data_IF_202570149202
#
_entry.id   IF_202570149202
#
_cell.length_a   1.000
_cell.length_b   1.000
_cell.length_c   1.000
_cell.angle_alpha   90.00
_cell.angle_beta   90.00
_cell.angle_gamma   90.00
#
_symmetry.space_group_name_H-M   'P 1'
#
loop_
_entity.id
_entity.type
_entity.pdbx_description
1 polymer ?
#
# COMPACT_ATOMS: atom_id res chain seq x y z
N UNK A 1 9.88 -18.39 -17.75
CA UNK A 1 10.27 -17.01 -16.77
C UNK A 1 8.60 -16.27 -16.67
N UNK A 2 7.42 -17.14 -16.92
CA UNK A 2 6.22 -16.47 -17.01
C UNK A 2 5.45 -16.56 -15.75
N UNK A 3 6.10 -17.67 -14.99
CA UNK A 3 5.04 -17.86 -13.38
C UNK A 3 5.50 -17.24 -12.20
N UNK A 4 6.96 -16.25 -12.62
CA UNK A 4 7.40 -15.26 -11.37
C UNK A 4 6.30 -13.76 -11.19
N UNK A 5 6.17 -13.46 -12.61
CA UNK A 5 5.42 -12.43 -12.57
C UNK A 5 3.87 -12.70 -11.93
N UNK A 6 3.54 -13.76 -11.84
CA UNK A 6 2.06 -14.02 -11.24
C UNK A 6 1.93 -14.36 -10.17
N UNK A 7 2.99 -14.40 -9.45
CA UNK A 7 3.34 -14.24 -8.06
C UNK A 7 3.49 -13.12 -7.42
N UNK A 8 4.23 -12.34 -8.35
CA UNK A 8 4.86 -10.96 -7.56
C UNK A 8 3.48 -10.04 -7.66
N UNK A 9 2.58 -9.96 -9.16
CA UNK A 9 1.29 -9.32 -9.15
C UNK A 9 0.21 -9.59 -7.71
N UNK A 10 0.41 -10.75 -7.62
CA UNK A 10 -0.66 -11.15 -6.93
C UNK A 10 -0.29 -10.95 -5.34
N UNK A 11 0.87 -9.81 -5.09
CA UNK A 11 1.18 -9.45 -4.50
C UNK A 11 0.85 -8.03 -4.26
N UNK A 12 1.52 -7.63 -5.00
CA UNK A 12 0.97 -6.15 -5.25
C UNK A 12 -0.11 -6.02 -5.57
N UNK A 13 -1.26 -6.65 -5.98
CA UNK A 13 -2.40 -6.33 -5.62
C UNK A 13 -2.77 -6.60 -4.83
N UNK A 14 -2.19 -7.14 -3.25
CA UNK A 14 -3.08 -7.07 -2.15
C UNK A 14 -2.44 -5.46 -1.48
N UNK A 15 -1.08 -5.05 -1.20
CA UNK A 15 -0.80 -4.24 -0.90
C UNK A 15 -1.28 -2.77 -1.26
N UNK A 16 -2.06 -3.03 -2.14
CA UNK A 16 -2.53 -1.62 -2.87
C UNK A 16 -4.12 -1.69 -2.31
N UNK A 17 -4.93 -2.46 -1.92
CA UNK A 17 -5.86 -2.82 -1.32
C UNK A 17 -6.35 -2.14 -0.28
N UNK A 18 -5.56 -1.10 0.44
CA UNK A 18 -5.49 -0.94 2.05
C UNK A 18 -5.91 0.29 1.81
N UNK A 19 -5.65 1.05 0.79
CA UNK A 19 -6.11 2.50 0.76
C UNK A 19 -7.43 2.63 -0.07
N UNK A 20 -7.88 3.23 0.84
CA UNK A 20 -9.32 4.31 0.77
C UNK A 20 -9.95 5.28 -0.94
N UNK A 21 -11.00 4.88 -1.25
CA UNK A 21 -11.62 5.67 -2.27
C UNK A 21 -10.56 6.06 -3.61
N UNK A 22 -9.64 4.99 -4.19
CA UNK A 22 -8.59 4.62 -4.77
C UNK A 22 -9.69 3.74 -5.71
N UNK A 23 -10.42 4.09 -6.96
CA UNK A 23 -10.84 3.51 -7.87
C UNK A 23 -10.05 2.82 -8.87
N UNK A 24 -8.98 1.84 -8.41
CA UNK A 24 -7.61 1.46 -9.56
C UNK A 24 -8.42 -0.34 -9.13
N UNK A 25 -9.02 -0.37 -10.15
CA UNK A 25 -9.57 -2.15 -11.28
C UNK A 25 -10.38 -2.60 -10.17
N UNK A 26 -11.27 -2.62 -10.34
CA UNK A 26 -12.24 -3.85 -9.96
C UNK A 26 -13.80 -3.19 -9.38
N UNK A 27 -14.78 -3.58 -9.11
CA UNK A 27 -16.04 -3.69 -7.82
C UNK A 27 -15.67 -3.32 -6.43
N UNK A 28 -16.82 -1.94 -6.09
CA UNK A 28 -15.91 -1.87 -4.77
C UNK A 28 -16.19 -3.30 -3.61
N UNK A 29 -14.87 -3.06 -2.92
CA UNK A 29 -15.21 -4.11 -1.40
C UNK A 29 -16.13 -4.02 -1.01
N UNK A 30 -17.32 -5.32 -0.69
CA UNK A 30 -17.95 -5.08 0.51
C UNK A 30 -17.44 -4.82 1.63
N UNK A 31 -18.28 -4.56 2.66
CA UNK A 31 -17.98 -4.29 3.92
C UNK A 31 -17.12 -4.98 4.61
N UNK A 32 -17.48 -5.88 4.39
CA UNK A 32 -16.68 -7.87 5.14
C UNK A 32 -15.31 -7.58 4.17
N UNK A 33 -15.15 -7.49 3.38
CA UNK A 33 -13.67 -7.55 2.44
C UNK A 33 -13.29 -5.75 2.70
N UNK A 34 -13.63 -4.91 3.12
CA UNK A 34 -12.98 -3.70 3.80
C UNK A 34 -12.76 -4.08 5.12
N UNK A 35 -13.14 -4.48 6.42
CA UNK A 35 -12.91 -4.82 7.54
C UNK A 35 -11.89 -5.79 7.73
N UNK A 36 -11.86 -6.96 6.87
CA UNK A 36 -11.02 -7.55 6.61
C UNK A 36 -9.53 -7.31 6.07
N UNK A 37 -9.44 -6.25 5.34
CA UNK A 37 -8.39 -5.19 4.72
C UNK A 37 -7.66 -4.66 6.03
N UNK A 38 -8.58 -4.10 6.57
CA UNK A 38 -7.85 -2.92 7.81
C UNK A 38 -7.65 -4.07 8.93
N UNK A 39 -7.92 -5.18 9.13
CA UNK A 39 -7.67 -6.01 10.17
C UNK A 39 -6.00 -6.67 9.86
N UNK A 40 -5.60 -6.24 8.66
CA UNK A 40 -4.09 -6.67 7.74
C UNK A 40 -3.29 -5.53 8.75
N UNK A 41 -3.72 -4.30 8.41
CA UNK A 41 -2.66 -3.00 8.82
C UNK A 41 -2.68 -3.39 10.35
N UNK A 42 -1.51 -3.08 11.06
CA UNK A 42 -1.16 -2.94 12.63
C UNK A 42 -1.66 -1.80 13.22
N UNK A 43 -1.36 -0.97 12.22
CA UNK A 43 -2.47 0.78 12.82
C UNK A 43 -3.93 0.75 13.04
N UNK A 44 -4.45 -0.70 12.18
CA UNK A 44 -5.67 -0.67 12.47
C UNK A 44 -6.69 0.47 11.59
N UNK A 45 -6.48 1.00 10.57
CA UNK A 45 -6.72 1.55 10.04
C UNK A 45 -6.59 1.58 8.41
N UNK A 46 -7.86 1.80 7.12
CA UNK A 46 -7.27 1.91 5.95
C UNK A 46 -6.45 3.20 5.59
N UNK A 47 -5.82 3.03 4.96
CA UNK A 47 -4.77 4.15 3.94
C UNK A 47 -5.89 5.08 3.57
N UNK A 48 -4.91 6.05 3.43
CA UNK A 48 -6.31 7.28 2.46
C UNK A 48 -4.47 7.93 1.53
N UNK A 49 -5.62 8.66 0.63
CA UNK A 49 -4.75 9.23 -0.45
C UNK A 49 -3.45 10.07 -0.36
N UNK A 50 -3.96 10.86 0.78
CA UNK A 50 -3.18 11.91 1.98
C UNK A 50 -2.06 10.78 2.57
N UNK A 51 -2.40 9.50 3.20
CA UNK A 51 -1.01 9.07 3.75
C UNK A 51 0.21 8.61 2.47
N UNK A 52 -0.35 8.64 0.94
CA UNK A 52 0.84 8.53 -0.07
C UNK A 52 1.56 9.63 -0.44
N UNK A 53 0.27 10.89 -0.82
CA UNK A 53 0.95 12.30 -1.11
C UNK A 53 1.59 13.01 0.27
N UNK A 54 1.39 12.87 1.56
CA UNK A 54 2.52 13.10 2.48
C UNK A 54 4.18 12.56 2.80
N UNK A 55 3.86 11.08 2.30
CA UNK A 55 5.11 10.01 2.09
C UNK A 55 5.61 11.00 1.15
N UNK A 56 5.32 11.08 -0.24
CA UNK A 56 5.82 11.62 -1.12
C UNK A 56 6.04 12.87 -0.84
N UNK A 57 5.44 13.96 0.06
CA UNK A 57 5.86 15.31 -0.39
C UNK A 57 7.58 14.79 0.71
N UNK A 58 7.24 14.12 1.70
CA UNK A 58 8.49 13.91 2.41
C UNK A 58 9.45 13.67 1.74
N UNK A 59 9.49 12.68 0.78
CA UNK A 59 10.46 12.43 -0.03
C UNK A 59 11.19 13.37 -0.99
N UNK A 60 10.58 14.36 -1.48
CA UNK A 60 10.71 15.64 -1.81
C UNK A 60 11.09 16.16 -1.20
N UNK A 61 11.51 16.19 -0.10
CA UNK A 61 11.64 17.26 0.76
C UNK A 61 13.15 17.24 0.82
N UNK A 62 14.01 18.44 0.96
CA UNK A 62 15.32 18.43 1.78
C UNK A 62 15.79 17.52 2.80
N UNK A 63 14.83 17.09 3.45
CA UNK A 63 14.90 16.03 4.82
C UNK A 63 15.08 14.51 4.47
N UNK A 64 14.73 14.18 3.14
CA UNK A 64 15.56 12.62 2.42
C UNK A 64 16.26 12.92 1.45
N UNK A 65 16.77 13.65 1.59
CA UNK A 65 18.29 13.96 0.27
C UNK A 65 19.41 13.19 0.07
N UNK A 66 19.08 12.09 1.31
CA UNK A 66 20.45 11.08 1.54
C UNK A 66 19.74 9.50 1.13
N UNK A 67 18.26 9.45 1.15
CA UNK A 67 17.51 8.23 0.84
C UNK A 67 17.30 8.19 -0.48
N UNK A 68 17.64 7.18 -0.68
CA UNK A 68 18.00 6.18 -2.48
C UNK A 68 17.63 4.65 -2.21
N UNK A 69 17.57 4.55 -3.35
CA UNK A 69 17.35 2.86 -3.36
C UNK A 69 16.22 2.01 -2.39
N UNK A 70 15.77 3.05 -2.12
CA UNK A 70 14.33 2.25 -0.94
C UNK A 70 13.26 1.93 -1.40
N UNK A 71 12.44 1.00 -0.92
CA UNK A 71 11.21 0.42 -1.28
C UNK A 71 10.19 1.33 -0.04
N UNK A 72 9.48 2.19 0.03
CA UNK A 72 9.04 2.35 1.27
C UNK A 72 7.33 2.31 1.18
N UNK A 73 6.88 1.22 2.19
CA UNK A 73 5.39 0.76 1.81
C UNK A 73 4.72 1.41 2.94
N UNK A 74 3.90 1.95 2.28
CA UNK A 74 2.97 2.86 2.92
C UNK A 74 1.15 1.91 2.92
N UNK A 75 1.28 1.48 3.38
CA UNK A 75 0.33 0.21 3.89
C UNK A 75 -0.48 -0.05 5.71
N UNK A 76 0.27 0.60 6.76
CA UNK A 76 -0.19 0.57 7.84
C UNK A 76 0.50 -0.64 8.48
N UNK A 77 1.69 -1.12 7.72
CA UNK A 77 2.29 -2.35 8.32
C UNK A 77 1.76 -3.68 7.84
N UNK A 78 0.67 -3.95 6.68
CA UNK A 78 -0.25 -4.82 5.99
C UNK A 78 0.74 -5.82 5.64
N UNK A 79 1.72 -5.61 5.09
CA UNK A 79 3.06 -6.53 4.41
C UNK A 79 4.30 -5.54 5.35
N UNK A 80 4.70 -6.51 5.55
CA UNK A 80 6.24 -6.83 6.58
C UNK A 80 7.03 -6.86 4.96
N UNK A 81 8.11 -6.07 4.56
CA UNK A 81 9.13 -6.13 3.79
C UNK A 81 10.56 -7.26 4.75
N UNK A 82 10.29 -8.50 4.26
CA UNK A 82 11.19 -9.21 4.30
C UNK A 82 12.87 -9.97 3.62
#
# INVERSE_FOLDING_TARGET
MHFRMRRAWRRWSRIWRCVADTAFFGAALSEAQRKDKVAESLNGRAGTPDDIANTIGWLASPDALHVTGQVIQVNGGAERSR
#
